data_IF_858196880659
#
_entry.id   IF_858196880659
#
_cell.length_a   1.000
_cell.length_b   1.000
_cell.length_c   1.000
_cell.angle_alpha   90.00
_cell.angle_beta   90.00
_cell.angle_gamma   90.00
#
_symmetry.space_group_name_H-M   'P 1'
#
loop_
_entity.id
_entity.type
_entity.pdbx_description
1 polymer ?
#
# COMPACT_ATOMS: atom_id res chain seq x y z
N UNK A 1 -6.72 -7.80 23.74
CA UNK A 1 -7.12 -7.76 22.61
C UNK A 1 -6.79 -8.91 21.85
N UNK A 2 -8.15 -9.64 21.81
CA UNK A 2 -8.18 -11.29 21.72
C UNK A 2 -7.38 -11.35 19.92
N UNK A 3 -6.18 -12.03 20.25
CA UNK A 3 -5.58 -13.07 18.70
C UNK A 3 -6.54 -13.29 18.02
N UNK A 4 -8.05 -13.55 18.13
CA UNK A 4 -8.73 -13.75 17.28
C UNK A 4 -9.35 -12.49 16.16
N UNK A 5 -9.78 -11.70 16.94
CA UNK A 5 -10.18 -10.53 16.10
C UNK A 5 -8.78 -9.95 15.16
N UNK A 6 -7.60 -9.80 15.23
CA UNK A 6 -6.62 -10.04 14.36
C UNK A 6 -6.66 -10.56 13.04
N UNK A 7 -6.67 -12.16 13.84
CA UNK A 7 -6.70 -13.35 12.67
C UNK A 7 -7.60 -13.23 11.75
N UNK A 8 -8.94 -13.34 12.10
CA UNK A 8 -10.00 -12.95 11.15
C UNK A 8 -10.09 -11.59 10.45
N UNK A 9 -9.72 -10.25 11.08
CA UNK A 9 -9.39 -8.99 9.83
C UNK A 9 -8.18 -9.34 8.65
N UNK A 10 -7.28 -10.24 9.37
CA UNK A 10 -5.75 -10.69 8.48
C UNK A 10 -6.87 -11.41 7.04
N UNK A 11 -7.30 -12.51 7.57
CA UNK A 11 -7.97 -13.34 6.59
C UNK A 11 -8.95 -13.02 5.53
N UNK A 12 -9.69 -12.18 6.43
CA UNK A 12 -10.88 -11.67 5.89
C UNK A 12 -10.54 -10.08 4.01
N UNK A 13 -9.27 -9.75 4.85
CA UNK A 13 -8.36 -8.79 3.94
C UNK A 13 -7.42 -9.69 2.95
N UNK A 14 -7.00 -10.77 3.42
CA UNK A 14 -5.87 -10.92 2.35
C UNK A 14 -7.04 -11.47 1.55
N UNK A 15 -8.12 -12.47 1.61
CA UNK A 15 -9.23 -12.98 0.73
C UNK A 15 -9.91 -11.76 -0.43
N UNK A 16 -10.33 -11.09 0.21
CA UNK A 16 -10.59 -9.65 -0.19
C UNK A 16 -9.45 -9.17 -1.30
N UNK A 17 -8.29 -8.36 -0.88
CA UNK A 17 -7.33 -8.71 -1.67
C UNK A 17 -6.48 -9.05 -2.92
N UNK A 18 -6.76 -10.48 -2.41
CA UNK A 18 -6.21 -11.46 -3.48
C UNK A 18 -7.25 -11.55 -4.98
N UNK A 19 -8.61 -10.85 -4.57
CA UNK A 19 -9.69 -10.52 -5.93
C UNK A 19 -9.64 -9.27 -6.17
N UNK A 20 -8.26 -8.89 -6.18
CA UNK A 20 -8.69 -7.18 -7.00
C UNK A 20 -7.67 -7.06 -7.92
N UNK A 21 -8.15 -6.61 -8.89
CA UNK A 21 -7.75 -6.29 -10.40
C UNK A 21 -7.16 -5.22 -10.37
N UNK A 22 -5.68 -4.51 -11.24
CA UNK A 22 -5.55 -3.26 -11.42
C UNK A 22 -6.60 -2.40 -11.74
N UNK A 23 -5.88 -0.98 -11.03
CA UNK A 23 -6.78 0.09 -10.96
C UNK A 23 -6.06 1.26 -11.95
N UNK A 24 -6.97 1.79 -12.75
CA UNK A 24 -6.34 3.19 -13.53
C UNK A 24 -6.38 4.06 -12.80
N UNK A 25 -4.84 5.04 -12.71
CA UNK A 25 -4.89 5.64 -11.38
C UNK A 25 -4.64 7.22 -12.04
N UNK A 26 -5.77 8.55 -12.51
CA UNK A 26 -5.65 9.81 -13.44
C UNK A 26 -4.32 10.56 -13.11
N UNK A 27 -4.03 10.33 -11.80
CA UNK A 27 -3.04 11.22 -11.42
C UNK A 27 -1.42 10.77 -12.11
N UNK A 28 -1.45 9.73 -12.44
CA UNK A 28 -0.25 8.89 -13.12
C UNK A 28 -0.72 8.00 -14.30
N UNK A 29 -1.79 8.16 -15.12
CA UNK A 29 -2.00 8.19 -16.33
C UNK A 29 -1.64 6.53 -16.43
N UNK A 30 -1.49 6.01 -15.55
CA UNK A 30 -1.21 4.02 -15.44
C UNK A 30 -1.90 3.83 -14.28
N UNK A 31 -1.94 2.09 -14.99
CA UNK A 31 -2.63 0.99 -13.86
C UNK A 31 -1.40 0.74 -12.78
N UNK A 32 -2.25 0.81 -11.61
CA UNK A 32 -1.40 0.28 -10.02
C UNK A 32 -2.24 -0.89 -9.85
N UNK A 33 -1.17 -1.91 -9.64
CA UNK A 33 -1.17 -3.78 -9.29
C UNK A 33 -0.89 -3.62 -7.68
N UNK A 34 -2.23 -4.70 -7.47
CA UNK A 34 -1.97 -5.33 -6.21
C UNK A 34 -1.50 -6.12 -6.40
N UNK A 35 0.03 -6.75 -5.55
CA UNK A 35 0.56 -7.80 -5.24
C UNK A 35 0.79 -8.50 -3.68
N UNK A 36 1.16 -9.49 -3.37
CA UNK A 36 1.52 -9.92 -2.25
C UNK A 36 2.53 -9.06 -1.06
N UNK A 37 3.78 -8.05 -1.88
CA UNK A 37 4.81 -7.34 -1.55
C UNK A 37 4.09 -6.34 -0.51
N UNK A 38 2.55 -5.61 -1.63
CA UNK A 38 2.04 -4.63 -0.69
C UNK A 38 1.35 -5.01 0.21
N UNK A 39 0.73 -5.81 0.03
CA UNK A 39 -0.17 -6.39 1.05
C UNK A 39 0.88 -6.62 2.46
N UNK A 40 2.00 -7.35 2.16
CA UNK A 40 2.84 -8.00 3.45
C UNK A 40 3.00 -6.55 4.19
N UNK A 41 2.91 -5.43 3.21
CA UNK A 41 3.95 -4.33 3.99
C UNK A 41 3.01 -3.83 4.86
N UNK A 42 1.88 -4.21 4.56
CA UNK A 42 0.69 -3.31 5.98
C UNK A 42 0.77 -4.19 7.53
N UNK A 43 1.63 -5.07 7.31
CA UNK A 43 1.61 -5.83 8.46
C UNK A 43 3.34 -5.66 8.34
N UNK A 44 4.22 -5.28 8.09
CA UNK A 44 5.67 -5.60 8.01
C UNK A 44 6.18 -4.10 7.65
N UNK A 45 7.34 -4.17 8.04
CA UNK A 45 8.35 -2.72 8.10
C UNK A 45 9.10 -3.48 6.61
N UNK A 46 9.49 -2.20 5.62
CA UNK A 46 10.62 -2.39 4.34
C UNK A 46 11.75 -2.92 5.06
N UNK A 47 12.26 -3.05 6.26
CA UNK A 47 13.27 -4.31 6.27
C UNK A 47 12.87 -5.82 7.04
N UNK A 48 11.74 -6.06 6.96
CA UNK A 48 10.55 -7.32 6.83
C UNK A 48 10.40 -7.35 8.89
N UNK A 49 10.82 -6.53 9.10
CA UNK A 49 10.32 -6.74 10.74
C UNK A 49 8.96 -6.43 11.13
N UNK A 50 8.09 -7.36 11.85
CA UNK A 50 7.12 -6.81 12.02
C UNK A 50 6.37 -5.49 12.62
N UNK A 51 5.25 -5.25 12.14
CA UNK A 51 4.64 -4.08 12.51
C UNK A 51 4.09 -4.12 13.94
N UNK A 52 3.19 -3.28 14.82
CA UNK A 52 2.94 -3.62 15.76
C UNK A 52 1.38 -4.22 15.80
N UNK A 53 0.73 -4.90 16.28
CA UNK A 53 -0.91 -5.94 15.93
C UNK A 53 -1.73 -4.26 15.45
N UNK A 54 -1.46 -3.25 16.44
CA UNK A 54 -2.49 -2.06 16.42
C UNK A 54 -2.30 -1.23 15.15
N UNK A 55 -0.83 -0.74 14.64
CA UNK A 55 -0.54 -0.73 13.75
C UNK A 55 -1.24 -1.77 12.30
N UNK A 56 -0.48 -2.59 12.39
CA UNK A 56 -0.99 -3.67 11.28
C UNK A 56 -3.13 -3.87 11.09
N UNK A 57 -3.17 -3.50 12.24
CA UNK A 57 -4.71 -3.97 12.38
C UNK A 57 -5.74 -2.56 11.36
N UNK A 58 -4.69 -1.11 11.89
CA UNK A 58 -5.44 0.27 11.43
C UNK A 58 -4.97 -0.13 9.59
N UNK A 59 -3.98 -0.57 9.29
CA UNK A 59 -3.43 -0.14 8.22
C UNK A 59 -4.68 -1.28 7.03
N UNK A 60 -4.77 -2.55 7.88
CA UNK A 60 -5.82 -3.45 7.39
C UNK A 60 -7.09 -3.06 7.16
N UNK A 61 -7.66 -2.29 8.12
CA UNK A 61 -9.09 -1.48 8.84
C UNK A 61 -9.17 0.02 7.09
N UNK A 62 -8.01 0.41 6.87
CA UNK A 62 -8.07 1.02 5.77
C UNK A 62 -8.21 0.97 4.40
N UNK A 63 -7.82 -0.21 4.21
CA UNK A 63 -7.54 -1.11 2.43
C UNK A 63 -8.51 -0.96 1.89
N UNK A 64 -9.90 -1.38 2.57
CA UNK A 64 -11.01 -0.82 1.68
C UNK A 64 -10.72 0.29 0.91
N UNK A 65 -10.23 1.49 1.20
CA UNK A 65 -10.79 2.87 0.64
C UNK A 65 -9.48 3.44 -0.21
N UNK A 66 -8.34 2.19 -0.28
CA UNK A 66 -7.23 2.44 -1.48
C UNK A 66 -7.72 2.59 -2.75
N UNK A 67 -8.73 1.89 -3.14
CA UNK A 67 -8.91 1.81 -4.48
C UNK A 67 -9.65 3.12 -5.13
N UNK A 68 -11.00 3.25 -4.70
CA UNK A 68 -11.39 4.80 -4.66
C UNK A 68 -10.03 5.89 -4.53
N UNK A 69 -9.15 5.93 -3.49
CA UNK A 69 -7.87 7.00 -3.73
C UNK A 69 -7.87 6.80 -4.99
N UNK A 70 -6.86 5.86 -5.40
CA UNK A 70 -6.35 5.97 -6.49
C UNK A 70 -7.06 6.32 -8.17
N UNK A 71 -8.32 5.72 -8.28
CA UNK A 71 -8.96 5.99 -9.41
C UNK A 71 -9.53 7.58 -8.94
N UNK A 72 -9.73 8.29 -8.19
CA UNK A 72 -10.11 9.84 -8.00
C UNK A 72 -9.07 10.53 -8.02
N UNK A 73 -7.62 10.49 -7.61
CA UNK A 73 -6.62 11.03 -7.96
C UNK A 73 -6.51 11.41 -8.86
N UNK A 74 -6.32 13.12 -8.89
CA UNK A 74 -6.07 13.10 -10.33
C UNK A 74 -4.67 14.58 -9.95
N UNK A 75 -4.21 14.26 -8.89
CA UNK A 75 -2.72 14.92 -8.63
C UNK A 75 -1.77 13.77 -7.70
N UNK A 76 -0.46 14.15 -7.95
CA UNK A 76 0.61 13.77 -6.75
C UNK A 76 0.65 14.57 -5.78
N UNK A 77 0.35 13.89 -4.37
CA UNK A 77 0.47 14.87 -3.06
C UNK A 77 2.07 15.18 -2.89
N UNK A 78 2.68 13.95 -2.79
CA UNK A 78 3.93 13.80 -2.86
C UNK A 78 4.65 12.58 -3.76
N UNK A 79 6.21 12.93 -4.24
CA UNK A 79 7.11 12.06 -4.68
C UNK A 79 8.17 12.01 -4.49
N UNK A 80 9.24 11.14 -4.35
CA UNK A 80 10.30 10.49 -3.98
C UNK A 80 10.93 9.75 -4.63
N UNK A 81 12.18 9.81 -4.98
CA UNK A 81 12.72 8.75 -5.53
C UNK A 81 14.15 8.49 -4.56
N UNK A 82 14.49 7.00 -4.79
CA UNK A 82 15.35 7.00 -3.75
C UNK A 82 16.14 5.11 -3.86
N UNK A 83 16.87 5.27 -3.06
CA UNK A 83 17.75 3.72 -2.92
C UNK A 83 17.42 3.25 -1.81
N UNK A 84 16.32 2.27 -2.29
CA UNK A 84 15.66 1.04 -1.37
C UNK A 84 16.46 0.16 -1.08
N UNK A 85 16.15 -0.66 0.00
CA UNK A 85 16.61 -2.13 0.18
C UNK A 85 15.33 -2.72 -0.41
N UNK A 86 15.54 -4.09 -0.70
CA UNK A 86 15.11 -5.41 -1.20
C UNK A 86 15.39 -6.28 -1.10
N UNK A 87 14.66 -7.18 -0.70
CA UNK A 87 14.94 -8.57 0.05
C UNK A 87 14.51 -9.16 1.26
N UNK A 88 15.07 -10.36 1.58
CA UNK A 88 14.73 -10.57 3.28
C UNK A 88 16.30 -10.57 3.90
N UNK A 89 16.61 -10.70 4.82
CA UNK A 89 17.07 -10.76 6.41
C UNK A 89 18.68 -10.66 5.43
N UNK A 90 18.88 -12.08 4.70
CA UNK A 90 20.20 -12.66 4.59
C UNK A 90 20.78 -12.01 3.12
N UNK A 91 19.80 -11.06 2.35
CA UNK A 91 20.50 -10.78 1.30
C UNK A 91 19.63 -8.99 0.70
N UNK A 92 20.48 -8.23 1.24
CA UNK A 92 19.80 -6.55 0.60
C UNK A 92 20.46 -6.57 -0.37
N UNK A 93 19.94 -5.73 -1.25
CA UNK A 93 20.20 -5.82 -2.98
C UNK A 93 19.34 -3.78 -2.97
N UNK A 94 20.52 -3.03 -3.08
CA UNK A 94 19.74 -1.94 -2.90
C UNK A 94 18.84 -1.56 -4.68
N UNK A 95 18.06 -1.42 -4.74
CA UNK A 95 17.16 -1.06 -6.08
C UNK A 95 16.95 0.42 -5.90
N UNK A 96 16.90 1.51 -6.95
CA UNK A 96 16.24 2.70 -7.53
C UNK A 96 14.63 2.78 -7.46
N UNK A 97 14.30 3.35 -6.21
CA UNK A 97 12.69 3.09 -6.45
C UNK A 97 12.35 4.53 -6.31
N UNK A 98 11.04 4.60 -6.78
CA UNK A 98 9.75 5.55 -7.02
C UNK A 98 8.91 5.54 -6.50
N UNK A 99 8.50 6.89 -5.37
CA UNK A 99 7.23 6.30 -4.43
C UNK A 99 6.61 7.83 -4.42
N UNK A 100 5.16 7.50 -4.98
CA UNK A 100 3.90 8.35 -4.97
C UNK A 100 3.04 8.56 -4.07
N UNK A 101 2.92 9.68 -3.29
CA UNK A 101 1.85 9.89 -2.26
C UNK A 101 0.56 9.95 -2.77
N UNK A 102 -0.36 9.78 -2.98
CA UNK A 102 -1.49 10.69 -3.46
C UNK A 102 -2.53 10.09 -1.96
N UNK A 103 -3.68 11.35 -2.18
CA UNK A 103 -4.56 11.87 -1.00
C UNK A 103 -5.80 12.23 -1.69
N UNK A 104 -6.75 11.23 -1.06
CA UNK A 104 -8.04 12.13 -1.24
C UNK A 104 -8.98 11.59 0.05
N UNK A 105 -9.95 12.58 -0.12
CA UNK A 105 -11.04 12.28 0.70
C UNK A 105 -12.39 10.82 0.13
N UNK A 106 -12.46 9.92 1.27
CA UNK A 106 -13.16 9.01 0.71
C UNK A 106 -13.78 8.25 2.08
N UNK A 107 -14.81 7.32 1.05
CA UNK A 107 -15.68 6.57 2.50
C UNK A 107 -16.87 7.25 2.95
N UNK A 108 -17.79 6.72 3.14
CA UNK A 108 -19.04 7.49 4.04
C UNK A 108 -18.81 8.61 5.44
N UNK A 109 -17.36 8.37 5.56
CA UNK A 109 -17.34 9.78 6.87
C UNK A 109 -16.13 10.45 6.31
N UNK A 110 -16.03 10.76 5.09
CA UNK A 110 -15.43 11.43 4.13
C UNK A 110 -13.79 11.06 4.96
N UNK A 111 -12.64 10.21 4.96
CA UNK A 111 -11.43 10.44 6.15
C UNK A 111 -10.77 10.77 4.63
N UNK A 112 -9.57 11.93 5.36
CA UNK A 112 -8.57 12.05 4.21
C UNK A 112 -7.74 11.03 4.35
N UNK A 113 -7.71 10.09 3.24
CA UNK A 113 -6.77 8.80 3.18
C UNK A 113 -5.43 9.44 2.75
N UNK A 114 -3.94 8.89 2.71
CA UNK A 114 -2.50 8.99 2.13
C UNK A 114 -2.44 7.36 1.73
N UNK A 115 -3.01 7.45 -0.29
CA UNK A 115 -2.12 6.33 -0.29
C UNK A 115 -0.94 6.05 -0.81
N UNK A 116 0.03 5.07 -0.50
CA UNK A 116 1.61 5.14 -0.88
C UNK A 116 1.74 4.58 -2.13
N UNK A 117 2.17 5.03 -3.19
CA UNK A 117 2.22 3.95 -4.56
C UNK A 117 3.78 3.69 -4.47
N UNK A 118 4.50 2.67 -5.22
CA UNK A 118 5.42 2.36 -5.98
C UNK A 118 6.44 1.66 -7.18
N UNK A 119 7.31 1.77 -7.87
CA UNK A 119 7.52 1.12 -9.07
C UNK A 119 9.29 1.19 -8.43
N UNK A 120 9.85 -0.12 -9.12
CA UNK A 120 11.79 -0.17 -9.18
C UNK A 120 11.45 0.69 -10.46
N UNK A 121 12.49 1.29 -10.60
CA UNK A 121 13.44 2.25 -11.87
C UNK A 121 13.68 1.18 -12.72
N UNK A 122 13.20 1.26 -13.81
CA UNK A 122 13.26 0.22 -15.53
C UNK A 122 12.27 -1.34 -15.21
N UNK A 123 10.98 -0.78 -13.94
CA UNK A 123 10.44 -2.20 -13.79
C UNK A 123 8.94 -1.37 -14.80
N UNK A 124 8.03 -2.09 -15.17
CA UNK A 124 7.20 -1.90 -15.71
C UNK A 124 5.99 -1.83 -15.55
N UNK A 125 5.48 -1.73 -14.02
CA UNK A 125 4.24 -1.58 -12.56
C UNK A 125 4.38 -1.01 -11.82
N UNK A 126 3.63 -0.26 -12.02
CA UNK A 126 3.73 0.64 -10.70
C UNK A 126 2.60 -0.39 -9.48
N UNK A 127 2.67 -0.41 -8.37
CA UNK A 127 2.30 -1.21 -7.36
C UNK A 127 1.94 -0.58 -6.24
N UNK A 128 0.38 -0.72 -5.81
CA UNK A 128 0.19 -0.08 -4.14
C UNK A 128 1.53 -0.74 -3.10
N UNK A 129 2.02 0.38 -1.98
CA UNK A 129 2.84 -0.12 -1.04
C UNK A 129 2.17 0.66 0.21
N UNK A 130 1.56 1.17 0.33
CA UNK A 130 1.21 1.79 2.04
C UNK A 130 -0.43 2.34 1.85
N UNK A 131 -0.96 2.81 3.03
CA UNK A 131 -1.90 3.55 3.53
C UNK A 131 -1.90 3.82 4.70
N UNK A 132 -2.29 5.30 4.96
CA UNK A 132 -2.55 5.97 6.41
C UNK A 132 -3.60 7.10 6.01
N UNK A 133 -4.11 7.64 7.64
CA UNK A 133 -4.31 9.56 7.46
C UNK A 133 -3.38 10.15 6.77
N UNK A 134 -4.20 11.18 5.63
CA UNK A 134 -3.60 12.14 5.43
C UNK A 134 -3.98 13.27 5.83
#
# INVERSE_FOLDING_TARGET
MSENKFQKLLEERKTDYGTWVPVFCPALREYVYFNAQGFNHLRFKIDNTPRNPKEAMYKLGLLPLVRSVIHLAVRVDKYERRLSPMGGSRKKVYKEIEYWGLIEVVGKQDVKIRVVLRKIVNSDRIHFWSVMKG
#
